data_IF_171056464874
#
_entry.id   IF_171056464874
#
_cell.length_a   1.000
_cell.length_b   1.000
_cell.length_c   1.000
_cell.angle_alpha   90.00
_cell.angle_beta   90.00
_cell.angle_gamma   90.00
#
_symmetry.space_group_name_H-M   'P 1'
#
loop_
_entity.id
_entity.type
_entity.pdbx_description
1 polymer ?
#
# COMPACT_ATOMS: atom_id res chain seq x y z
N UNK A 1 36.96 20.64 -2.01
CA UNK A 1 36.54 21.89 -3.20
C UNK A 1 35.04 22.36 -2.35
N UNK A 2 34.82 23.45 -1.98
CA UNK A 2 34.04 24.70 -1.61
C UNK A 2 32.57 24.74 -2.73
N UNK A 3 31.87 24.13 -2.21
CA UNK A 3 30.41 24.81 -3.45
C UNK A 3 29.99 26.13 -2.48
N UNK A 4 30.63 27.24 -2.91
CA UNK A 4 30.35 28.68 -2.11
C UNK A 4 30.25 29.42 -3.49
N UNK A 5 28.80 29.28 -4.22
CA UNK A 5 28.55 29.60 -5.61
C UNK A 5 27.46 29.85 -6.35
N UNK A 6 26.37 28.63 -5.77
CA UNK A 6 25.15 28.89 -6.58
C UNK A 6 23.61 29.06 -5.50
N UNK A 7 23.33 30.39 -5.62
CA UNK A 7 22.23 31.27 -5.74
C UNK A 7 21.91 31.35 -4.41
N UNK A 8 21.76 32.55 -3.89
CA UNK A 8 21.55 33.11 -2.64
C UNK A 8 20.19 34.05 -2.74
N UNK A 9 19.67 33.23 -3.92
CA UNK A 9 18.47 34.11 -4.45
C UNK A 9 17.03 33.32 -3.98
N UNK A 10 16.23 34.07 -3.07
CA UNK A 10 15.05 33.53 -2.05
C UNK A 10 14.13 33.18 -3.62
N UNK A 11 13.67 31.95 -3.00
CA UNK A 11 12.64 31.33 -4.59
C UNK A 11 11.11 31.37 -3.97
N UNK A 12 10.17 32.68 -4.22
CA UNK A 12 8.88 32.18 -3.65
C UNK A 12 8.08 31.78 -5.43
N UNK A 13 6.95 30.41 -5.12
CA UNK A 13 6.15 30.40 -6.54
C UNK A 13 5.54 31.45 -6.36
N UNK A 14 5.24 31.37 -7.75
CA UNK A 14 4.34 32.32 -8.80
C UNK A 14 3.18 31.71 -9.20
N UNK A 15 2.10 32.22 -8.28
CA UNK A 15 1.03 31.34 -8.03
C UNK A 15 -0.31 32.39 -8.87
N UNK A 16 0.49 32.94 -9.96
CA UNK A 16 -0.25 33.74 -11.28
C UNK A 16 -0.67 32.84 -12.29
N UNK A 17 -2.03 32.60 -12.39
CA UNK A 17 -2.25 31.85 -13.85
C UNK A 17 -1.36 32.10 -15.24
N UNK A 18 -0.56 31.15 -15.71
CA UNK A 18 -0.10 31.29 -17.08
C UNK A 18 -1.01 32.10 -18.36
N UNK A 19 -1.10 33.56 -18.77
CA UNK A 19 -1.59 34.15 -19.86
C UNK A 19 -3.05 34.43 -18.95
N UNK A 20 -2.73 34.33 -18.14
CA UNK A 20 -4.52 35.05 -17.17
C UNK A 20 -5.53 33.76 -16.85
N UNK A 21 -4.76 32.64 -17.47
CA UNK A 21 -6.01 31.26 -17.87
C UNK A 21 -5.55 30.30 -16.78
N UNK A 22 -6.52 30.05 -16.04
CA UNK A 22 -5.96 28.40 -15.17
C UNK A 22 -6.42 28.01 -15.28
N UNK A 23 -7.00 27.23 -16.60
CA UNK A 23 -7.11 25.81 -17.37
C UNK A 23 -5.84 25.61 -17.61
N UNK A 24 -5.48 26.56 -18.76
CA UNK A 24 -4.17 26.67 -19.38
C UNK A 24 -3.00 26.27 -18.34
N UNK A 25 -2.65 26.86 -17.33
CA UNK A 25 -1.88 26.53 -15.89
C UNK A 25 -2.00 25.20 -15.72
N UNK A 26 -3.27 24.46 -15.35
CA UNK A 26 -3.24 23.64 -14.75
C UNK A 26 -3.03 22.32 -16.02
N UNK A 27 -3.51 22.77 -16.79
CA UNK A 27 -2.36 21.85 -18.46
C UNK A 27 -1.28 21.72 -18.23
N UNK A 28 -0.68 22.56 -18.30
CA UNK A 28 0.78 22.96 -18.33
C UNK A 28 1.08 22.09 -16.95
N UNK A 29 0.50 22.36 -15.80
CA UNK A 29 0.65 21.82 -13.70
C UNK A 29 0.52 20.28 -14.48
N UNK A 30 -0.10 19.28 -15.06
CA UNK A 30 -0.40 18.46 -15.71
C UNK A 30 0.67 18.15 -16.26
N UNK A 31 1.35 18.19 -17.03
CA UNK A 31 2.64 17.69 -17.88
C UNK A 31 3.07 16.31 -17.10
N UNK A 32 4.13 16.85 -16.12
CA UNK A 32 4.85 15.50 -15.30
C UNK A 32 4.42 14.93 -15.32
N UNK A 33 2.58 14.68 -14.78
CA UNK A 33 1.45 13.41 -14.24
C UNK A 33 1.19 12.87 -15.61
N UNK A 34 0.85 13.39 -16.59
CA UNK A 34 1.14 13.25 -17.84
C UNK A 34 1.89 12.40 -18.20
N UNK A 35 2.88 13.33 -18.75
CA UNK A 35 4.26 12.27 -19.04
C UNK A 35 4.35 10.95 -18.28
N UNK A 36 4.25 10.67 -17.07
CA UNK A 36 4.04 9.59 -16.05
C UNK A 36 3.15 8.61 -16.76
N UNK A 37 1.88 8.89 -16.56
CA UNK A 37 0.78 8.00 -16.64
C UNK A 37 1.27 7.45 -17.82
N UNK A 38 1.42 8.30 -19.23
CA UNK A 38 1.86 7.62 -20.71
C UNK A 38 3.13 7.01 -20.55
N UNK A 39 4.00 7.51 -19.77
CA UNK A 39 5.52 6.22 -19.82
C UNK A 39 5.39 4.81 -19.44
N UNK A 40 4.57 5.00 -18.14
CA UNK A 40 4.13 4.04 -17.19
C UNK A 40 3.07 3.13 -17.38
N UNK A 41 1.98 3.81 -18.36
CA UNK A 41 0.60 3.53 -18.59
C UNK A 41 0.63 2.64 -19.73
N UNK A 42 1.09 3.58 -20.99
CA UNK A 42 0.62 3.71 -22.13
C UNK A 42 2.02 2.58 -22.85
N UNK A 43 3.46 3.44 -22.81
CA UNK A 43 4.57 2.79 -23.63
C UNK A 43 4.87 1.40 -22.07
N UNK A 44 4.19 1.56 -21.07
CA UNK A 44 4.84 0.15 -19.90
C UNK A 44 6.30 0.35 -20.11
N UNK A 45 6.86 1.25 -19.90
CA UNK A 45 8.21 1.75 -19.64
C UNK A 45 8.67 0.60 -18.77
N UNK A 46 9.56 0.50 -18.32
CA UNK A 46 10.07 -0.86 -17.03
C UNK A 46 10.54 -0.02 -16.07
N UNK A 47 9.19 0.33 -15.12
CA UNK A 47 9.36 0.53 -14.04
C UNK A 47 9.93 -0.45 -13.41
N UNK A 48 10.47 -1.30 -13.67
CA UNK A 48 11.56 -2.25 -12.71
C UNK A 48 11.22 -2.67 -11.09
N UNK A 49 9.94 -3.16 -11.06
CA UNK A 49 8.58 -4.48 -10.57
C UNK A 49 8.77 -4.04 -8.88
N UNK A 50 7.92 -2.68 -8.52
CA UNK A 50 7.60 -2.47 -7.34
C UNK A 50 6.99 -4.03 -6.71
N UNK A 51 7.07 -4.33 -5.41
CA UNK A 51 7.27 -5.56 -4.70
C UNK A 51 5.58 -5.84 -4.50
N UNK A 52 5.40 -7.00 -4.03
CA UNK A 52 4.12 -7.78 -3.89
C UNK A 52 3.02 -7.58 -3.19
N UNK A 53 2.04 -8.09 -3.60
CA UNK A 53 0.50 -8.29 -3.59
C UNK A 53 0.17 -8.31 -2.53
N UNK A 54 -0.10 -7.83 -1.49
CA UNK A 54 -1.64 -7.64 -0.63
C UNK A 54 -2.09 -6.02 -0.88
N UNK A 55 -2.97 -6.38 -0.41
CA UNK A 55 -4.23 -5.22 -0.47
C UNK A 55 -3.97 -4.26 1.11
N UNK A 56 -2.86 -3.12 1.22
CA UNK A 56 -2.93 -3.31 2.19
C UNK A 56 -2.32 -1.21 1.30
N UNK A 57 -3.53 -0.44 2.12
CA UNK A 57 -3.18 0.89 2.38
C UNK A 57 -2.28 0.98 3.63
N UNK A 58 -2.12 -0.08 4.81
CA UNK A 58 -1.09 0.01 5.35
C UNK A 58 -0.31 -0.98 5.26
N UNK A 59 0.08 -1.19 4.02
CA UNK A 59 1.19 -1.92 3.56
C UNK A 59 2.54 -1.41 3.48
N UNK A 60 3.58 -2.35 4.01
CA UNK A 60 4.81 -2.63 4.00
C UNK A 60 4.54 -1.37 5.56
N UNK A 61 4.10 -1.90 6.47
CA UNK A 61 4.03 -1.19 8.01
C UNK A 61 3.31 0.66 7.76
N UNK A 62 2.42 0.43 6.69
CA UNK A 62 1.44 1.90 6.71
C UNK A 62 2.74 2.76 5.85
N UNK A 63 3.98 2.26 5.25
CA UNK A 63 4.73 3.44 4.69
C UNK A 63 3.34 4.33 3.17
N UNK A 64 2.34 3.81 2.67
CA UNK A 64 1.70 4.74 1.97
C UNK A 64 1.10 5.59 2.65
N UNK A 65 0.56 5.63 3.67
CA UNK A 65 -0.07 6.55 4.67
C UNK A 65 0.95 7.03 5.28
N UNK A 66 1.84 6.61 5.90
CA UNK A 66 2.87 7.68 6.50
C UNK A 66 3.93 8.65 5.35
N UNK A 67 4.17 8.47 3.90
CA UNK A 67 4.34 8.81 2.81
C UNK A 67 3.13 10.28 2.67
N UNK A 68 1.93 9.72 2.52
CA UNK A 68 1.21 10.55 2.04
C UNK A 68 0.51 11.35 3.75
N UNK A 69 1.10 11.45 5.23
CA UNK A 69 1.08 12.53 6.16
C UNK A 69 2.14 13.54 5.82
N UNK A 70 3.47 13.29 5.29
CA UNK A 70 4.97 14.39 5.05
C UNK A 70 5.00 14.58 4.46
N UNK A 71 3.93 14.22 3.27
CA UNK A 71 3.63 15.20 2.14
C UNK A 71 2.76 16.20 1.72
N UNK A 72 1.12 15.92 2.49
CA UNK A 72 0.58 16.53 2.68
C UNK A 72 0.81 17.39 3.93
N UNK A 73 1.44 17.35 4.86
CA UNK A 73 1.56 17.86 6.24
C UNK A 73 0.20 17.44 7.15
N UNK A 74 -0.89 16.70 6.76
CA UNK A 74 -1.34 15.85 7.35
C UNK A 74 -0.70 14.91 8.75
N UNK A 75 -1.15 14.93 9.50
CA UNK A 75 -0.95 13.77 10.67
C UNK A 75 -0.80 12.05 9.87
N UNK A 76 -0.30 11.53 9.58
CA UNK A 76 -0.57 10.06 9.37
C UNK A 76 -1.61 8.99 10.27
N UNK A 77 -1.33 9.47 11.49
CA UNK A 77 -2.09 8.74 12.11
C UNK A 77 -3.73 9.07 11.75
N UNK A 78 -4.20 10.13 11.85
CA UNK A 78 -5.19 10.85 11.63
C UNK A 78 -5.40 9.93 9.97
N UNK A 79 -4.66 10.43 8.94
CA UNK A 79 -5.43 9.73 7.75
C UNK A 79 -5.37 8.35 7.79
N UNK A 80 -4.59 7.64 8.99
CA UNK A 80 -4.87 6.18 8.76
C UNK A 80 -6.17 5.92 9.40
N UNK A 81 -6.64 6.60 10.48
CA UNK A 81 -7.89 6.42 11.08
C UNK A 81 -8.88 6.59 10.27
N UNK A 82 -8.76 7.20 8.81
CA UNK A 82 -9.91 7.69 8.12
C UNK A 82 -9.89 6.33 6.97
N UNK A 83 -8.80 5.90 6.67
CA UNK A 83 -8.54 4.85 5.75
C UNK A 83 -9.28 3.41 6.40
N UNK A 84 -8.73 3.41 7.69
CA UNK A 84 -9.19 2.68 8.65
C UNK A 84 -10.85 2.46 8.94
N UNK A 85 -11.61 3.43 8.32
CA UNK A 85 -13.03 3.40 8.44
C UNK A 85 -13.59 3.50 7.09
N UNK A 86 -12.74 3.38 6.02
CA UNK A 86 -13.15 3.33 4.84
C UNK A 86 -12.94 1.56 4.16
N UNK A 87 -12.02 1.40 4.39
CA UNK A 87 -11.06 0.46 3.80
C UNK A 87 -11.72 -1.71 4.29
N UNK A 88 -11.88 -0.83 5.34
CA UNK A 88 -12.52 -2.51 6.02
C UNK A 88 -13.95 -2.76 6.01
N UNK A 89 -14.81 -1.86 5.68
CA UNK A 89 -15.89 -2.12 5.21
C UNK A 89 -15.84 -2.90 3.65
N UNK A 90 -14.82 -2.68 2.81
CA UNK A 90 -14.86 -3.36 1.73
C UNK A 90 -14.13 -4.95 1.55
N UNK A 91 -13.06 -5.09 3.09
CA UNK A 91 -12.85 -6.08 2.64
C UNK A 91 -13.46 -6.95 4.09
N UNK A 92 -14.82 -6.76 4.08
CA UNK A 92 -15.16 -7.93 4.80
C UNK A 92 -15.81 -8.93 3.57
N UNK A 93 -16.15 -8.36 2.48
CA UNK A 93 -16.39 -8.89 1.10
C UNK A 93 -15.51 -9.84 0.35
N UNK A 94 -13.86 -9.53 0.73
CA UNK A 94 -12.98 -9.87 0.17
C UNK A 94 -12.55 -11.27 -0.29
N UNK A 95 -12.78 -11.89 0.78
CA UNK A 95 -12.67 -13.61 1.03
C UNK A 95 -14.18 -14.28 0.26
N UNK A 96 -14.78 -13.36 0.63
CA UNK A 96 -16.08 -14.03 -0.40
C UNK A 96 -16.15 -14.00 -1.97
N UNK A 97 -15.52 -13.07 -2.31
CA UNK A 97 -15.16 -12.53 -3.49
C UNK A 97 -14.13 -13.41 -4.01
N UNK A 98 -13.36 -13.99 -3.32
CA UNK A 98 -12.08 -14.90 -3.69
C UNK A 98 -12.90 -16.35 -3.69
N UNK A 99 -13.84 -16.30 -3.23
CA UNK A 99 -14.15 -17.98 -3.08
C UNK A 99 -15.32 -18.29 -4.37
N UNK A 100 -15.68 -16.86 -5.50
CA UNK A 100 -16.46 -16.67 -6.44
C UNK A 100 -15.80 -16.84 -7.39
N UNK A 101 -14.54 -16.23 -7.16
CA UNK A 101 -12.86 -16.24 -8.28
C UNK A 101 -12.65 -17.40 -8.58
N UNK A 102 -12.42 -18.29 -7.51
CA UNK A 102 -11.88 -20.08 -7.76
C UNK A 102 -12.78 -20.54 -8.36
N UNK A 103 -13.85 -20.86 -7.44
CA UNK A 103 -14.78 -22.26 -7.76
C UNK A 103 -16.42 -21.70 -7.71
N UNK A 104 -16.70 -20.05 -8.60
CA UNK A 104 -17.80 -19.72 -8.73
C UNK A 104 -18.67 -19.31 -7.75
N UNK A 105 -19.97 -19.82 -7.95
CA UNK A 105 -20.83 -19.77 -6.68
C UNK A 105 -21.23 -21.03 -6.09
N UNK A 106 -20.15 -22.08 -6.60
CA UNK A 106 -20.36 -23.40 -5.51
C UNK A 106 -19.31 -23.05 -4.62
N UNK A 107 -18.24 -22.27 -4.61
CA UNK A 107 -17.18 -21.81 -3.79
C UNK A 107 -17.58 -21.22 -2.84
N UNK A 108 -18.70 -19.98 -3.36
CA UNK A 108 -19.39 -18.94 -2.59
C UNK A 108 -20.12 -20.01 -1.23
N UNK A 109 -21.14 -20.89 -1.92
CA UNK A 109 -21.41 -21.36 -1.17
C UNK A 109 -21.36 -22.49 -0.30
N UNK A 110 -19.97 -23.21 -0.27
CA UNK A 110 -19.52 -24.13 0.57
C UNK A 110 -18.45 -23.42 1.44
N UNK A 111 -17.96 -22.29 0.66
CA UNK A 111 -17.33 -21.28 1.69
C UNK A 111 -17.51 -20.00 2.26
N UNK A 112 -18.54 -19.94 2.23
CA UNK A 112 -19.25 -18.67 2.60
C UNK A 112 -18.94 -18.62 4.42
N UNK A 113 -19.53 -19.23 4.93
CA UNK A 113 -19.37 -18.92 6.64
C UNK A 113 -17.95 -18.64 6.84
N UNK A 114 -16.76 -19.41 6.36
CA UNK A 114 -15.26 -19.35 6.59
C UNK A 114 -14.71 -17.57 6.03
N UNK A 115 -15.20 -17.90 4.89
CA UNK A 115 -14.56 -16.69 4.05
C UNK A 115 -15.61 -15.24 5.10
N UNK A 116 -16.90 -15.12 5.10
CA UNK A 116 -17.17 -14.01 6.21
C UNK A 116 -16.61 -14.20 7.46
N UNK A 117 -16.47 -14.91 8.53
CA UNK A 117 -15.86 -15.39 9.55
C UNK A 117 -14.55 -14.44 9.11
N UNK A 118 -13.44 -15.03 8.18
CA UNK A 118 -11.73 -14.25 8.00
C UNK A 118 -12.58 -12.78 7.57
N UNK A 119 -13.27 -12.31 6.77
CA UNK A 119 -13.51 -10.96 6.53
C UNK A 119 -13.87 -9.89 7.56
N UNK A 120 -14.71 -10.58 8.65
CA UNK A 120 -15.22 -9.90 9.70
C UNK A 120 -14.39 -9.61 10.79
N UNK A 121 -13.34 -10.81 10.63
CA UNK A 121 -12.26 -10.48 11.84
C UNK A 121 -11.22 -9.86 11.29
N UNK A 122 -10.89 -10.05 9.80
CA UNK A 122 -9.73 -9.44 9.38
C UNK A 122 -10.12 -7.72 9.69
N UNK A 123 -11.32 -7.32 9.17
CA UNK A 123 -12.28 -5.51 8.88
C UNK A 123 -11.87 -4.99 10.32
N UNK A 124 -12.42 -5.99 11.44
CA UNK A 124 -12.76 -5.34 13.03
C UNK A 124 -11.65 -5.28 13.71
N UNK A 125 -10.34 -6.10 13.16
CA UNK A 125 -9.18 -5.68 13.51
C UNK A 125 -8.80 -4.49 12.67
N UNK A 126 -8.52 -4.57 11.63
CA UNK A 126 -8.04 -3.68 11.26
C UNK A 126 -8.66 -2.05 11.38
N UNK A 127 -9.65 -1.99 11.56
CA UNK A 127 -10.80 -1.11 12.15
C UNK A 127 -9.75 -0.64 13.54
N UNK A 128 -10.01 -1.56 14.99
CA UNK A 128 -9.80 -1.13 15.75
C UNK A 128 -8.03 -0.86 15.99
N UNK A 129 -6.97 -1.56 15.01
CA UNK A 129 -6.10 -1.26 15.62
C UNK A 129 -5.61 0.22 14.74
N UNK A 130 -5.79 0.43 13.46
CA UNK A 130 -5.71 1.83 12.56
C UNK A 130 -6.37 3.07 13.33
N UNK A 131 -7.11 2.74 14.30
CA UNK A 131 -8.30 4.19 14.71
C UNK A 131 -7.60 4.45 16.73
N UNK A 132 -7.08 3.26 17.25
CA UNK A 132 -6.61 2.67 18.36
C UNK A 132 -5.24 2.33 19.20
N UNK A 133 -5.02 1.82 18.10
CA UNK A 133 -3.87 1.36 18.72
C UNK A 133 -2.54 2.09 17.94
N UNK A 134 -2.68 1.46 16.53
CA UNK A 134 -1.42 1.58 15.84
C UNK A 134 -1.79 1.58 14.32
N UNK A 135 -1.20 2.91 13.66
CA UNK A 135 -1.46 2.34 12.04
C UNK A 135 -0.61 1.03 11.41
N UNK A 136 0.66 1.12 11.34
CA UNK A 136 1.84 0.48 11.50
C UNK A 136 1.63 -1.04 11.64
N UNK A 137 0.85 -1.17 12.64
CA UNK A 137 0.54 -2.66 13.39
C UNK A 137 -0.59 -3.63 12.84
N UNK A 138 -1.64 -2.70 11.76
CA UNK A 138 -3.11 -2.53 11.60
C UNK A 138 -2.68 -3.86 10.92
N UNK A 139 -2.44 -4.00 9.49
CA UNK A 139 -2.36 -5.52 8.66
C UNK A 139 -2.03 -6.87 9.31
N UNK A 140 -0.72 -6.66 9.87
CA UNK A 140 0.08 -7.14 10.78
C UNK A 140 -1.34 -7.97 11.58
N UNK A 141 -1.56 -6.89 12.00
CA UNK A 141 -2.37 -7.94 13.10
C UNK A 141 -3.73 -8.46 12.64
N UNK A 142 -3.90 -7.80 11.80
CA UNK A 142 -5.60 -8.02 10.85
C UNK A 142 -5.09 -9.55 10.36
N UNK A 143 -3.97 -9.49 9.68
CA UNK A 143 -3.81 -11.13 9.18
C UNK A 143 -3.93 -12.38 10.25
N UNK A 144 -2.94 -11.99 11.39
CA UNK A 144 -2.44 -12.51 12.19
C UNK A 144 -4.11 -13.16 12.90
N UNK A 145 -5.17 -12.26 13.08
CA UNK A 145 -6.03 -12.69 13.93
C UNK A 145 -6.90 -12.79 12.50
N UNK A 146 -7.57 -13.09 11.65
CA UNK A 146 -7.92 -13.54 10.62
C UNK A 146 -7.59 -15.42 10.43
N UNK A 147 -6.07 -15.66 10.40
CA UNK A 147 -5.44 -17.22 10.63
C UNK A 147 -5.57 -17.30 12.05
N UNK A 148 -6.11 -16.75 13.02
CA UNK A 148 -6.41 -17.39 14.44
C UNK A 148 -7.80 -17.86 14.12
N UNK A 149 -8.55 -16.90 13.50
CA UNK A 149 -9.95 -17.18 13.21
C UNK A 149 -10.25 -18.29 12.23
N UNK A 150 -9.44 -18.50 11.24
CA UNK A 150 -9.53 -19.16 10.10
C UNK A 150 -9.81 -21.13 10.81
N UNK A 151 -8.34 -20.77 12.05
CA UNK A 151 -8.27 -22.17 12.69
C UNK A 151 -8.61 -22.62 13.52
N UNK A 152 -9.52 -21.49 14.38
CA UNK A 152 -10.36 -21.98 15.84
C UNK A 152 -11.80 -22.35 14.95
N UNK A 153 -12.14 -21.57 13.49
CA UNK A 153 -13.48 -22.16 13.05
C UNK A 153 -13.43 -23.31 12.66
N UNK A 154 -12.34 -23.34 11.97
CA UNK A 154 -11.38 -25.28 11.32
C UNK A 154 -11.65 -25.95 12.46
N UNK A 155 -11.14 -26.20 13.36
CA UNK A 155 -11.36 -26.90 14.23
C UNK A 155 -13.35 -27.22 15.18
N UNK A 156 -14.17 -26.33 14.85
CA UNK A 156 -15.44 -26.28 15.13
C UNK A 156 -16.29 -26.95 13.75
N UNK A 157 -15.99 -26.60 13.03
CA UNK A 157 -16.88 -26.43 11.55
C UNK A 157 -15.92 -26.67 10.11
N UNK A 158 -16.43 -28.05 9.92
CA UNK A 158 -15.82 -28.16 8.76
C UNK A 158 -16.60 -27.59 6.93
N UNK A 159 -16.15 -27.52 6.12
CA UNK A 159 -16.92 -27.60 4.96
C UNK A 159 -17.47 -28.97 4.34
N UNK A 160 -18.41 -28.39 3.92
CA UNK A 160 -19.01 -29.66 3.18
C UNK A 160 -18.39 -29.81 1.78
N UNK A 161 -17.78 -31.02 1.07
CA UNK A 161 -17.50 -30.90 -0.26
C UNK A 161 -16.28 -30.94 -0.17
N UNK A 162 -15.07 -31.04 0.89
CA UNK A 162 -13.67 -30.97 0.73
C UNK A 162 -13.13 -32.00 0.22
N UNK A 163 -13.75 -33.38 0.39
CA UNK A 163 -13.11 -34.50 -0.58
C UNK A 163 -13.08 -33.95 -1.79
N UNK A 164 -14.45 -34.40 -2.73
CA UNK A 164 -14.60 -33.68 -3.94
C UNK A 164 -14.00 -32.16 -4.43
N UNK A 165 -13.63 -31.70 -3.52
CA UNK A 165 -12.62 -30.23 -4.26
C UNK A 165 -11.27 -30.73 -4.33
N UNK A 166 -10.93 -31.41 -2.88
CA UNK A 166 -9.36 -32.13 -2.95
C UNK A 166 -9.11 -33.10 -4.29
N UNK A 167 -9.75 -33.99 -4.78
CA UNK A 167 -9.70 -34.54 -5.93
C UNK A 167 -9.99 -33.91 -7.00
N UNK A 168 -10.77 -32.85 -7.25
CA UNK A 168 -10.43 -31.69 -8.51
C UNK A 168 -9.68 -30.74 -8.73
N UNK A 169 -8.90 -30.18 -7.32
CA UNK A 169 -7.75 -29.71 -7.33
C UNK A 169 -6.68 -30.25 -7.53
N UNK A 170 -6.52 -31.69 -7.33
CA UNK A 170 -5.37 -33.17 -7.67
C UNK A 170 -5.61 -33.11 -9.05
N UNK A 171 -6.72 -33.20 -9.94
CA UNK A 171 -6.61 -33.53 -11.30
C UNK A 171 -6.43 -32.18 -11.96
N UNK A 172 -6.59 -31.19 -11.74
CA UNK A 172 -6.13 -29.82 -12.11
C UNK A 172 -4.85 -29.83 -12.29
N UNK A 173 -3.82 -29.62 -10.89
CA UNK A 173 -2.90 -29.78 -10.50
C UNK A 173 -2.20 -30.95 -11.63
N UNK A 174 -2.59 -32.02 -11.80
CA UNK A 174 -1.97 -32.54 -12.48
C UNK A 174 -2.03 -32.48 -14.12
N UNK A 175 -3.12 -31.66 -14.73
CA UNK A 175 -3.17 -31.45 -16.29
C UNK A 175 -2.09 -30.13 -16.07
N UNK A 176 -1.96 -29.25 -15.05
CA UNK A 176 -0.98 -28.07 -15.49
C UNK A 176 0.52 -28.56 -15.44
N UNK A 177 0.71 -29.63 -14.14
CA UNK A 177 2.00 -30.41 -14.34
C UNK A 177 2.20 -30.75 -16.08
N UNK A 178 1.37 -31.74 -16.36
CA UNK A 178 1.52 -32.13 -18.10
C UNK A 178 1.64 -31.29 -18.62
N UNK A 179 1.10 -29.65 -19.10
CA UNK A 179 0.93 -28.90 -19.56
C UNK A 179 2.46 -28.28 -19.88
N UNK A 180 2.81 -28.44 -18.17
CA UNK A 180 4.12 -27.30 -18.24
C UNK A 180 5.42 -28.29 -18.60
N UNK A 181 4.89 -29.42 -19.25
CA UNK A 181 6.11 -30.45 -19.96
C UNK A 181 7.49 -30.94 -19.18
N UNK A 182 6.92 -30.45 -17.70
CA UNK A 182 8.14 -31.32 -16.38
C UNK A 182 7.77 -32.66 -16.56
N UNK A 183 9.11 -32.99 -17.03
CA UNK A 183 9.39 -34.90 -16.83
C UNK A 183 9.76 -35.52 -15.77
N UNK A 184 9.95 -34.50 -14.69
CA UNK A 184 10.71 -35.21 -14.03
C UNK A 184 9.86 -35.11 -12.62
N UNK A 185 8.98 -35.60 -11.82
CA UNK A 185 8.26 -35.93 -10.90
C UNK A 185 8.00 -36.71 -9.90
N UNK A 186 8.68 -38.22 -10.13
CA UNK A 186 8.67 -39.24 -9.67
C UNK A 186 9.42 -38.51 -8.40
N UNK A 187 10.13 -37.70 -7.81
CA UNK A 187 10.60 -37.34 -6.74
C UNK A 187 9.98 -36.60 -6.06
N UNK A 188 8.70 -35.56 -7.21
CA UNK A 188 7.76 -34.97 -6.22
C UNK A 188 6.77 -35.30 -5.57
N UNK A 189 6.37 -36.25 -6.28
CA UNK A 189 5.24 -37.48 -5.45
C UNK A 189 5.58 -37.79 -3.72
N UNK A 190 7.24 -38.28 -3.50
CA UNK A 190 7.61 -38.60 -2.51
C UNK A 190 8.15 -37.38 -1.66
N UNK A 191 8.17 -36.51 -2.11
CA UNK A 191 8.57 -34.80 -1.27
C UNK A 191 7.21 -34.52 -0.72
N UNK A 192 5.78 -34.72 -1.45
CA UNK A 192 4.61 -34.47 -1.25
C UNK A 192 3.98 -35.22 -0.21
N UNK A 193 4.28 -36.66 -0.58
CA UNK A 193 3.89 -37.84 0.73
C UNK A 193 4.70 -37.99 1.87
N UNK A 194 5.89 -37.65 1.92
CA UNK A 194 7.13 -37.40 3.12
C UNK A 194 6.71 -36.05 4.38
N UNK A 195 5.49 -35.23 3.00
CA UNK A 195 5.24 -33.79 3.98
C UNK A 195 3.89 -34.24 4.77
N UNK A 196 3.31 -34.91 4.23
CA UNK A 196 2.11 -35.45 4.50
C UNK A 196 2.18 -36.30 5.98
N UNK A 197 3.15 -36.89 6.33
CA UNK A 197 3.54 -37.95 7.49
C UNK A 197 4.38 -37.26 8.53
N UNK A 198 4.81 -35.76 8.00
CA UNK A 198 5.09 -35.10 9.27
C UNK A 198 4.23 -34.80 10.12
N UNK A 199 4.14 -35.32 11.26
CA UNK A 199 3.03 -34.45 12.47
C UNK A 199 3.23 -33.02 12.68
N UNK A 200 2.57 -32.28 12.76
CA UNK A 200 2.65 -30.85 13.05
C UNK A 200 2.24 -30.81 13.97
N UNK A 201 3.52 -30.86 14.98
CA UNK A 201 3.47 -30.33 16.68
C UNK A 201 3.26 -29.40 16.53
N UNK A 202 2.69 -28.89 17.45
CA UNK A 202 2.62 -27.29 18.31
C UNK A 202 3.67 -26.61 18.04
N UNK A 203 4.97 -26.73 18.25
CA UNK A 203 6.28 -26.48 18.46
C UNK A 203 6.42 -25.76 17.07
N UNK A 204 6.36 -26.93 16.14
CA UNK A 204 6.45 -26.40 14.23
C UNK A 204 5.96 -25.42 13.81
N UNK A 205 4.38 -25.80 14.19
CA UNK A 205 3.55 -24.10 14.09
C UNK A 205 3.54 -23.47 14.48
N UNK A 206 3.96 -23.27 16.00
CA UNK A 206 4.97 -21.65 16.60
C UNK A 206 6.12 -20.99 16.24
N UNK A 207 6.77 -22.27 15.93
CA UNK A 207 8.30 -22.01 15.21
C UNK A 207 7.77 -21.17 13.34
N UNK A 208 6.83 -21.68 12.85
CA UNK A 208 5.99 -21.07 11.16
C UNK A 208 5.76 -19.68 11.35
N UNK A 209 5.55 -19.38 12.75
CA UNK A 209 4.55 -18.44 13.10
C UNK A 209 5.58 -17.56 13.80
N UNK A 210 5.84 -17.56 14.19
CA UNK A 210 7.30 -16.83 14.90
C UNK A 210 7.88 -15.49 14.72
N UNK A 211 8.02 -15.78 13.28
CA UNK A 211 8.72 -14.06 12.66
C UNK A 211 7.06 -13.54 12.55
N UNK A 212 5.98 -13.60 12.34
CA UNK A 212 5.11 -12.46 12.15
C UNK A 212 4.80 -12.26 14.11
N UNK A 213 4.56 -12.96 14.76
CA UNK A 213 4.54 -12.56 16.21
C UNK A 213 5.51 -11.79 16.64
N UNK A 214 6.30 -11.81 16.37
CA UNK A 214 7.91 -11.22 17.05
C UNK A 214 7.66 -9.23 15.98
N UNK A 215 7.51 -9.95 14.76
CA UNK A 215 7.32 -8.40 14.36
C UNK A 215 6.12 -7.30 15.12
N UNK A 216 5.19 -8.46 15.16
CA UNK A 216 3.60 -7.65 15.99
C UNK A 216 4.63 -6.94 17.40
N UNK A 217 5.30 -7.96 18.40
CA UNK A 217 5.82 -7.72 19.33
C UNK A 217 6.80 -6.74 19.72
N UNK A 218 7.86 -6.43 18.44
CA UNK A 218 8.58 -5.93 18.48
C UNK A 218 7.81 -4.14 18.07
N UNK A 219 7.18 -4.13 17.08
CA UNK A 219 6.84 -2.88 17.06
C UNK A 219 5.47 -2.47 18.06
N UNK A 220 4.81 -3.44 18.86
CA UNK A 220 4.44 -3.20 19.84
C UNK A 220 5.29 -2.09 21.02
N UNK A 221 6.04 -2.71 21.34
CA UNK A 221 7.21 -1.49 22.18
C UNK A 221 7.57 -0.67 21.69
N UNK A 222 8.00 -0.85 20.43
CA UNK A 222 8.33 0.69 19.99
C UNK A 222 7.49 1.90 19.90
N UNK A 223 6.07 1.35 19.84
CA UNK A 223 5.17 2.45 19.14
C UNK A 223 4.52 2.69 20.19
N UNK A 224 3.81 1.76 20.84
CA UNK A 224 3.00 1.48 22.66
C UNK A 224 3.98 1.73 23.83
N UNK A 225 5.30 1.44 24.08
CA UNK A 225 5.56 1.47 25.15
C UNK A 225 6.41 2.90 25.06
N UNK A 226 6.11 4.16 25.90
CA UNK A 226 6.10 5.41 25.66
C UNK A 226 7.53 5.65 26.11
N UNK A 227 8.27 5.27 27.16
CA UNK A 227 9.76 5.05 27.22
C UNK A 227 10.87 4.47 26.07
N UNK A 228 9.98 3.02 25.14
CA UNK A 228 10.44 2.81 24.71
C UNK A 228 10.68 3.76 22.96
N UNK A 229 9.59 3.93 22.65
CA UNK A 229 8.89 5.17 21.92
C UNK A 229 10.00 6.71 21.47
N UNK A 230 10.15 7.09 23.23
CA UNK A 230 10.85 8.52 23.27
C UNK A 230 12.02 8.08 23.04
N UNK A 231 12.43 6.77 23.35
CA UNK A 231 13.71 6.59 23.17
C UNK A 231 14.35 6.32 21.67
N UNK A 232 13.91 6.32 21.16
CA UNK A 232 13.89 5.85 19.79
C UNK A 232 13.94 6.88 19.13
N UNK A 233 12.90 7.90 19.05
CA UNK A 233 12.55 8.98 18.57
C UNK A 233 13.85 10.18 18.77
N UNK A 234 14.71 9.55 20.44
CA UNK A 234 15.30 10.94 20.48
C UNK A 234 16.51 10.36 19.70
N UNK A 235 16.97 9.47 18.71
CA UNK A 235 17.99 8.72 18.02
C UNK A 235 17.36 9.24 16.31
N UNK A 236 16.82 10.30 16.28
CA UNK A 236 16.00 10.56 14.65
C UNK A 236 16.59 11.98 14.71
N UNK A 237 17.31 12.21 13.36
CA UNK A 237 18.15 13.77 13.26
C UNK A 237 17.33 14.36 12.10
N UNK A 238 17.35 15.65 12.26
CA UNK A 238 17.42 16.94 11.74
C UNK A 238 18.24 17.23 10.52
N UNK A 239 17.65 16.96 9.34
CA UNK A 239 18.95 17.35 8.25
C UNK A 239 18.42 18.60 7.21
N UNK A 240 18.82 19.67 7.57
CA UNK A 240 18.38 20.63 6.86
C UNK A 240 19.60 20.85 5.62
N UNK A 241 18.65 20.96 4.74
CA UNK A 241 19.05 20.60 3.19
C UNK A 241 19.80 21.45 2.23
N UNK A 242 21.38 20.96 2.11
CA UNK A 242 22.14 22.39 1.67
C UNK A 242 21.68 23.13 0.47
N UNK A 243 21.58 24.50 0.73
CA UNK A 243 21.32 25.51 -0.15
C UNK A 243 19.75 25.88 -0.20
N UNK A 244 19.20 24.92 -0.19
CA UNK A 244 17.49 25.14 -0.18
C UNK A 244 16.71 25.55 0.98
N UNK A 245 17.17 25.19 2.31
CA UNK A 245 17.18 25.46 3.54
C UNK A 245 16.75 26.98 3.88
N UNK A 246 15.71 27.71 4.05
CA UNK A 246 15.92 29.05 4.45
C UNK A 246 16.03 29.60 3.08
N UNK A 247 15.79 29.55 2.01
CA UNK A 247 15.76 30.03 0.94
C UNK A 247 14.53 29.69 -0.13
N UNK A 248 13.67 28.80 0.04
CA UNK A 248 12.44 28.35 -0.09
C UNK A 248 10.82 29.10 0.61
N UNK A 249 10.52 29.99 -0.11
CA UNK A 249 8.99 30.10 0.76
C UNK A 249 8.21 29.72 0.06
N UNK A 250 7.09 29.13 0.53
CA UNK A 250 5.43 29.21 0.73
C UNK A 250 4.60 29.66 -0.57
N UNK A 251 4.00 30.03 -0.91
CA UNK A 251 3.09 31.23 -1.51
C UNK A 251 2.69 31.67 -0.94
N UNK A 252 2.50 31.93 0.28
CA UNK A 252 2.45 32.85 1.69
C UNK A 252 3.42 33.88 1.94
N UNK A 253 4.32 33.34 1.35
CA UNK A 253 5.99 34.49 2.17
C UNK A 253 6.40 33.84 3.05
N UNK A 254 6.95 32.58 3.76
CA UNK A 254 7.03 31.65 4.58
C UNK A 254 7.80 31.18 4.43
N UNK A 255 8.94 30.50 5.20
CA UNK A 255 9.59 29.81 5.02
C UNK A 255 9.50 28.05 4.63
N UNK A 256 9.72 27.40 3.87
CA UNK A 256 9.14 26.13 3.51
C UNK A 256 9.50 25.05 4.21
N UNK A 257 8.99 24.61 5.16
CA UNK A 257 9.34 23.25 6.08
C UNK A 257 9.90 22.03 4.96
N UNK A 258 9.03 21.71 3.57
CA UNK A 258 9.39 21.13 3.09
C UNK A 258 11.36 20.73 3.14
N UNK A 259 12.19 21.81 2.85
CA UNK A 259 13.79 21.41 2.70
C UNK A 259 14.16 21.36 4.51
N UNK A 260 13.59 20.78 5.40
CA UNK A 260 14.02 19.77 6.66
C UNK A 260 14.01 18.31 6.12
N UNK A 261 14.56 17.60 6.11
CA UNK A 261 14.57 16.16 5.91
C UNK A 261 14.63 15.75 7.61
N UNK A 262 13.66 14.76 7.87
CA UNK A 262 13.93 14.32 9.27
C UNK A 262 14.33 12.99 8.74
N UNK A 263 15.14 12.62 9.26
CA UNK A 263 15.90 11.18 9.11
C UNK A 263 15.50 10.67 10.35
N UNK A 264 14.66 9.79 10.48
CA UNK A 264 14.21 8.36 11.28
C UNK A 264 14.97 7.58 11.37
N UNK A 265 16.22 7.76 12.49
CA UNK A 265 16.70 6.17 12.15
C UNK A 265 16.48 4.76 13.17
N UNK A 266 16.44 4.97 14.31
CA UNK A 266 15.85 3.61 15.04
C UNK A 266 14.14 4.38 15.23
N UNK A 267 13.95 4.74 14.91
CA UNK A 267 12.56 4.60 15.09
C UNK A 267 11.98 4.81 13.49
N UNK A 268 12.20 4.22 12.72
CA UNK A 268 11.84 3.77 11.02
C UNK A 268 11.35 2.63 11.44
N UNK A 269 10.30 2.39 10.80
CA UNK A 269 9.55 0.55 10.33
C UNK A 269 10.74 -0.04 9.88
N UNK A 270 11.73 0.05 9.06
CA UNK A 270 12.39 -0.37 8.28
C UNK A 270 13.25 -1.03 9.25
N UNK A 271 14.09 -0.08 10.32
CA UNK A 271 15.02 -0.53 11.04
C UNK A 271 14.63 -1.38 11.89
N UNK A 272 12.93 -1.41 12.64
CA UNK A 272 12.45 -2.41 13.56
C UNK A 272 12.12 -3.30 12.18
N UNK A 273 12.33 -3.43 11.21
CA UNK A 273 12.21 -4.41 10.16
C UNK A 273 13.71 -5.59 10.95
N UNK A 274 14.72 -4.49 10.14
CA UNK A 274 16.04 -5.23 10.70
C UNK A 274 16.26 -6.15 11.45
N UNK A 275 16.18 -5.45 12.28
CA UNK A 275 16.22 -5.92 14.32
C UNK A 275 15.24 -6.94 14.26
N UNK A 276 14.49 -7.07 14.04
CA UNK A 276 13.23 -8.33 14.06
C UNK A 276 13.95 -9.58 13.41
N UNK A 277 14.39 -9.33 11.75
CA UNK A 277 15.43 -10.21 11.19
C UNK A 277 16.60 -10.76 11.92
N UNK A 278 17.23 -9.95 12.35
CA UNK A 278 18.47 -10.59 13.08
C UNK A 278 17.93 -11.47 14.13
N UNK A 279 16.86 -11.36 15.00
CA UNK A 279 16.36 -12.03 15.85
C UNK A 279 15.57 -13.01 15.86
N UNK A 280 15.22 -13.09 14.65
CA UNK A 280 14.83 -14.68 13.83
C UNK A 280 15.78 -15.31 13.56
N UNK A 281 16.76 -14.82 13.00
CA UNK A 281 18.22 -15.20 12.95
C UNK A 281 18.83 -16.07 13.42
N UNK A 282 18.88 -15.35 14.84
CA UNK A 282 18.89 -16.12 15.95
C UNK A 282 18.39 -17.02 16.83
N UNK A 283 17.22 -16.66 16.73
CA UNK A 283 16.47 -18.27 17.36
C UNK A 283 16.31 -19.20 16.36
N UNK A 284 16.34 -18.87 14.90
CA UNK A 284 16.42 -19.78 14.40
C UNK A 284 18.04 -20.62 13.55
N UNK A 285 19.15 -20.28 15.11
CA UNK A 285 20.18 -20.51 14.93
C UNK A 285 20.97 -20.42 13.17
N UNK A 286 20.21 -19.25 12.70
CA UNK A 286 21.14 -19.05 11.16
C UNK A 286 22.10 -18.13 11.50
N UNK A 287 23.03 -18.58 9.96
CA UNK A 287 24.33 -18.05 10.24
C UNK A 287 24.57 -16.27 9.54
N UNK A 288 25.45 -15.89 10.58
CA UNK A 288 25.24 -14.49 10.12
C UNK A 288 25.68 -14.18 8.63
N UNK A 289 26.30 -15.16 7.86
CA UNK A 289 26.79 -14.99 6.44
C UNK A 289 25.19 -14.80 5.52
N UNK A 290 24.46 -16.03 6.07
CA UNK A 290 23.32 -16.41 5.73
C UNK A 290 22.34 -15.06 5.45
N UNK A 291 22.35 -14.45 6.66
CA UNK A 291 21.52 -13.24 6.89
C UNK A 291 22.04 -12.12 6.04
N UNK A 292 23.09 -11.58 6.03
CA UNK A 292 23.76 -11.22 5.16
C UNK A 292 23.55 -10.94 3.82
N UNK A 293 23.45 -12.39 3.53
CA UNK A 293 23.52 -12.78 2.09
C UNK A 293 22.31 -12.58 1.54
N UNK A 294 20.96 -12.95 2.61
CA UNK A 294 19.46 -12.76 1.87
C UNK A 294 19.36 -11.42 2.26
N UNK A 295 19.46 -10.25 2.90
CA UNK A 295 19.83 -8.85 2.82
C UNK A 295 20.35 -8.02 1.58
N UNK A 296 21.21 -8.40 1.36
CA UNK A 296 21.95 -8.08 -0.01
C UNK A 296 21.18 -8.72 -1.21
N UNK A 297 20.65 -9.70 -1.24
CA UNK A 297 19.78 -10.29 -2.37
C UNK A 297 18.77 -9.26 -2.43
N UNK A 298 18.09 -9.18 -1.60
CA UNK A 298 17.18 -8.03 -1.41
C UNK A 298 16.79 -7.00 -1.64
N UNK A 299 18.08 -6.22 -1.03
CA UNK A 299 18.87 -4.92 -1.38
C UNK A 299 18.58 -5.06 -3.24
N UNK A 300 19.64 -5.57 -3.33
CA UNK A 300 19.52 -5.40 -4.80
C UNK A 300 18.57 -5.93 -5.67
N UNK A 301 17.51 -6.77 -5.19
CA UNK A 301 16.36 -7.03 -6.06
C UNK A 301 15.54 -6.11 -6.20
N UNK A 302 15.42 -4.79 -4.82
CA UNK A 302 14.65 -4.06 -4.91
C UNK A 302 15.03 -2.56 -5.01
N UNK A 303 16.51 -2.13 -5.09
CA UNK A 303 17.28 -1.87 -6.25
C UNK A 303 16.41 -0.56 -6.94
N UNK A 304 15.43 -0.81 -7.69
CA UNK A 304 14.69 0.14 -9.12
C UNK A 304 13.75 -0.04 -8.07
N UNK A 305 13.05 -0.21 -7.46
CA UNK A 305 11.98 0.36 -6.62
C UNK A 305 12.08 1.24 -5.66
N UNK A 306 13.09 0.93 -4.89
CA UNK A 306 13.88 1.90 -4.15
C UNK A 306 14.38 3.18 -5.47
N UNK A 307 14.50 3.36 -6.37
CA UNK A 307 14.64 4.35 -7.87
C UNK A 307 14.07 5.16 -7.78
N UNK A 308 12.67 4.35 -8.31
CA UNK A 308 11.34 4.60 -8.61
C UNK A 308 10.51 5.41 -7.40
N UNK A 309 10.22 5.12 -5.97
CA UNK A 309 9.95 5.94 -4.75
C UNK A 309 10.94 6.93 -4.54
N UNK A 310 11.56 7.05 -4.80
CA UNK A 310 12.69 8.32 -4.68
C UNK A 310 12.49 9.07 -5.78
N UNK A 311 12.55 9.31 -7.17
CA UNK A 311 12.13 9.74 -8.01
C UNK A 311 10.77 10.49 -8.16
N UNK A 312 9.75 9.27 -8.04
CA UNK A 312 8.63 9.63 -7.86
C UNK A 312 8.23 11.19 -6.20
N UNK A 313 8.98 10.47 -5.38
CA UNK A 313 9.05 11.41 -4.27
C UNK A 313 9.57 13.18 -4.30
N UNK A 314 10.58 12.56 -5.00
CA UNK A 314 11.31 13.93 -5.54
C UNK A 314 10.82 15.32 -6.62
N UNK A 315 10.18 14.24 -7.63
CA UNK A 315 9.24 14.80 -8.95
C UNK A 315 7.84 15.75 -7.88
N UNK A 316 7.46 14.94 -6.90
CA UNK A 316 6.58 15.65 -6.15
C UNK A 316 6.86 16.85 -4.97
N UNK A 317 8.10 16.67 -4.69
CA UNK A 317 8.28 17.92 -4.15
C UNK A 317 8.35 19.24 -5.00
N UNK A 318 9.08 18.45 -6.38
CA UNK A 318 9.22 19.78 -6.86
C UNK A 318 8.11 20.47 -7.73
N UNK A 319 6.89 19.31 -8.00
CA UNK A 319 6.05 19.46 -8.35
C UNK A 319 5.00 20.82 -7.25
N UNK A 320 4.97 20.20 -5.89
CA UNK A 320 4.60 21.23 -4.70
C UNK A 320 5.57 22.56 -4.86
N UNK A 321 6.59 22.60 -4.83
CA UNK A 321 7.49 24.23 -4.56
C UNK A 321 7.36 25.05 -5.49
N UNK A 322 6.73 24.30 -6.55
CA UNK A 322 6.93 24.97 -8.42
C UNK A 322 5.63 25.54 -8.27
N UNK A 323 4.57 25.42 -6.97
CA UNK A 323 3.68 25.51 -7.48
C UNK A 323 2.64 25.00 -8.15
N UNK A 324 3.03 24.09 -9.02
CA UNK A 324 2.32 23.19 -9.87
C UNK A 324 1.24 22.67 -8.85
N UNK A 325 1.41 21.96 -8.38
CA UNK A 325 0.24 20.94 -7.31
C UNK A 325 -1.32 22.01 -6.74
N UNK A 326 -0.55 23.56 -6.26
CA UNK A 326 -1.40 24.36 -6.32
C UNK A 326 -2.67 24.80 -7.29
N UNK A 327 -1.97 24.89 -8.74
CA UNK A 327 -2.91 25.39 -9.47
C UNK A 327 -3.26 24.15 -9.96
N UNK A 328 -3.25 22.90 -9.71
CA UNK A 328 -4.23 22.02 -10.02
C UNK A 328 -4.80 21.78 -9.66
N UNK A 329 -4.86 21.56 -8.17
CA UNK A 329 -5.76 21.53 -7.15
C UNK A 329 -6.58 22.82 -7.31
N UNK A 330 -6.32 24.28 -7.27
CA UNK A 330 -7.32 25.06 -7.62
C UNK A 330 -8.28 24.82 -8.48
N UNK A 331 -7.97 24.21 -9.70
CA UNK A 331 -8.79 23.70 -10.91
C UNK A 331 -9.28 22.91 -10.71
N UNK A 332 -9.30 21.21 -10.18
CA UNK A 332 -9.81 20.46 -9.55
C UNK A 332 -11.09 21.03 -8.41
N UNK A 333 -10.66 22.19 -7.25
CA UNK A 333 -11.66 22.90 -6.74
C UNK A 333 -12.68 23.27 -6.75
N UNK A 334 -12.87 24.08 -8.81
CA UNK A 334 -14.19 24.33 -9.82
C UNK A 334 -15.11 23.15 -9.62
N UNK A 335 -14.68 21.88 -9.23
CA UNK A 335 -15.71 20.82 -8.94
C UNK A 335 -16.59 20.94 -8.20
N UNK A 336 -15.96 21.79 -6.91
CA UNK A 336 -16.24 21.95 -5.44
C UNK A 336 -16.98 20.77 -4.06
N UNK A 337 -17.61 20.96 -4.00
CA UNK A 337 -18.45 19.45 -3.17
C UNK A 337 -18.63 18.72 -3.68
N UNK A 338 -18.40 17.81 -4.84
CA UNK A 338 -18.30 17.06 -5.72
C UNK A 338 -17.15 16.30 -5.68
N UNK A 339 -15.76 16.85 -5.69
CA UNK A 339 -14.72 16.55 -5.37
C UNK A 339 -14.98 15.10 -4.78
N UNK A 340 -15.30 15.75 -3.73
CA UNK A 340 -15.36 14.67 -2.33
C UNK A 340 -15.93 12.75 -2.76
N UNK A 341 -17.42 13.44 -3.96
CA UNK A 341 -17.41 12.07 -4.38
C UNK A 341 -16.22 11.25 -5.43
N UNK A 342 -15.69 11.97 -6.13
CA UNK A 342 -14.78 11.57 -7.00
C UNK A 342 -13.24 11.36 -6.56
N UNK A 343 -12.70 12.03 -5.49
CA UNK A 343 -11.63 11.65 -4.93
C UNK A 343 -11.04 10.72 -5.07
N UNK A 344 -11.24 9.13 -4.92
CA UNK A 344 -10.90 8.11 -4.92
C UNK A 344 -10.32 7.70 -6.48
N UNK A 345 -10.81 8.54 -6.94
CA UNK A 345 -10.40 7.85 -8.52
C UNK A 345 -8.73 8.49 -8.70
N UNK A 346 -8.38 9.46 -8.41
CA UNK A 346 -6.95 9.98 -8.87
C UNK A 346 -6.43 9.10 -8.09
N UNK A 347 -6.71 8.51 -6.44
CA UNK A 347 -5.57 6.90 -5.82
C UNK A 347 -5.88 6.31 -7.18
N UNK A 348 -6.60 5.88 -7.58
CA UNK A 348 -7.06 4.46 -8.45
C UNK A 348 -6.28 4.62 -9.91
N UNK A 349 -6.24 5.91 -10.32
CA UNK A 349 -5.79 6.21 -11.59
C UNK A 349 -4.07 5.94 -11.15
N UNK A 350 -4.01 6.20 -10.22
CA UNK A 350 -2.04 6.88 -9.50
C UNK A 350 -1.64 5.16 -9.40
N UNK A 351 -2.39 4.32 -8.63
CA UNK A 351 -1.86 3.06 -8.23
C UNK A 351 -1.83 2.19 -9.19
N UNK A 352 -3.20 2.23 -10.36
CA UNK A 352 -3.17 1.35 -11.98
C UNK A 352 -2.31 1.81 -12.69
N UNK A 353 -1.43 2.86 -12.58
CA UNK A 353 -0.47 3.25 -13.68
C UNK A 353 1.01 2.71 -13.23
N UNK A 354 0.64 2.96 -11.44
CA UNK A 354 2.39 3.09 -11.52
C UNK A 354 2.63 2.13 -10.66
N UNK A 355 1.55 1.09 -10.41
CA UNK A 355 1.59 -0.40 -9.73
C UNK A 355 2.23 -0.29 -8.00
N UNK A 356 1.69 0.71 -7.11
CA UNK A 356 2.19 1.56 -6.26
C UNK A 356 1.44 2.20 -5.32
N UNK A 357 0.89 2.11 -4.01
CA UNK A 357 0.14 2.46 -3.29
C UNK A 357 0.76 3.86 -2.62
N UNK A 358 2.03 3.78 -2.59
CA UNK A 358 3.12 4.35 -2.34
C UNK A 358 3.25 5.92 -2.80
N UNK A 359 3.61 5.25 -4.20
CA UNK A 359 4.23 6.15 -5.19
C UNK A 359 2.67 6.98 -5.57
N UNK A 360 1.39 7.15 -5.64
CA UNK A 360 0.22 7.44 -6.04
C UNK A 360 -0.22 8.17 -5.05
N UNK A 361 0.42 7.60 -3.12
CA UNK A 361 0.43 9.01 -2.75
C UNK A 361 1.40 9.96 -2.37
N UNK A 362 2.66 9.69 -3.14
CA UNK A 362 3.58 10.50 -3.24
C UNK A 362 3.20 11.58 -4.19
N UNK A 363 2.41 11.20 -5.27
CA UNK A 363 2.01 12.60 -6.27
C UNK A 363 1.01 13.09 -6.26
N UNK A 364 -0.31 12.83 -5.47
CA UNK A 364 -1.55 12.86 -5.01
C UNK A 364 -1.70 13.63 -3.80
N UNK A 365 -1.12 13.15 -2.89
CA UNK A 365 -1.68 13.40 -1.41
C UNK A 365 -1.74 15.31 -1.12
N UNK A 366 -0.43 15.93 -1.65
CA UNK A 366 -0.66 17.35 -2.08
C UNK A 366 -1.61 17.76 -2.96
N UNK A 367 -1.57 17.27 -3.85
CA UNK A 367 -2.61 17.68 -5.13
C UNK A 367 -4.22 17.37 -4.15
N UNK A 368 -4.46 16.86 -3.43
CA UNK A 368 -6.08 16.39 -3.20
C UNK A 368 -6.27 17.15 -1.77
N UNK A 369 -5.26 17.26 -1.02
CA UNK A 369 -5.11 18.58 -0.33
C UNK A 369 -5.96 19.93 -0.41
N UNK A 370 -4.84 19.88 -1.73
CA UNK A 370 -4.72 21.14 -2.03
C UNK A 370 -6.39 21.78 -2.82
N UNK A 371 -6.44 20.74 -3.70
CA UNK A 371 -7.97 20.69 -4.07
C UNK A 371 -9.45 21.20 -3.02
N UNK A 372 -9.39 19.99 -1.50
CA UNK A 372 -9.63 19.71 -0.54
C UNK A 372 -10.00 21.51 -0.06
N UNK A 373 -9.18 22.19 0.54
CA UNK A 373 -8.97 23.07 0.81
C UNK A 373 -9.48 24.12 0.10
N UNK A 374 -8.91 24.19 -1.22
CA UNK A 374 -9.89 25.27 -2.25
C UNK A 374 -11.53 24.85 -2.17
N UNK A 375 -11.88 23.26 -2.19
CA UNK A 375 -13.30 23.31 -2.39
C UNK A 375 -14.42 23.21 -1.02
N UNK A 376 -13.62 23.83 -0.44
CA UNK A 376 -13.95 23.86 1.18
C UNK A 376 -14.45 22.24 1.78
N UNK A 377 -14.13 21.41 1.36
CA UNK A 377 -13.58 19.93 1.74
C UNK A 377 -12.80 19.35 3.10
N UNK A 378 -13.29 18.62 3.94
CA UNK A 378 -11.55 17.87 4.72
C UNK A 378 -11.11 17.46 4.09
N UNK A 379 -9.59 17.96 4.14
CA UNK A 379 -8.43 17.74 3.28
C UNK A 379 -7.63 16.28 4.20
N UNK A 380 -7.86 15.56 5.03
CA UNK A 380 -7.52 14.50 5.57
C UNK A 380 -8.50 13.63 4.83
N UNK A 381 -9.59 13.64 4.26
CA UNK A 381 -10.53 13.10 4.04
C UNK A 381 -10.30 12.60 2.55
N UNK A 382 -9.96 13.63 1.86
CA UNK A 382 -9.61 13.64 0.61
C UNK A 382 -8.19 12.80 0.35
N UNK A 383 -7.11 13.15 1.41
CA UNK A 383 -5.95 12.25 1.30
C UNK A 383 -6.32 11.04 1.73
N UNK A 384 -6.70 10.54 2.31
CA UNK A 384 -7.04 9.10 2.96
C UNK A 384 -7.73 8.80 1.67
N UNK A 385 -8.61 9.00 0.89
CA UNK A 385 -8.83 8.50 -0.24
C UNK A 385 -9.02 8.37 -1.68
N UNK A 386 -6.92 9.06 -1.82
CA UNK A 386 -6.58 8.73 -2.34
C UNK A 386 -5.73 7.69 -2.12
N UNK A 387 -5.29 7.14 -0.91
CA UNK A 387 -4.89 5.85 -0.36
C UNK A 387 -5.90 4.71 -0.07
N UNK A 388 -7.33 4.85 0.01
CA UNK A 388 -8.21 4.13 0.07
C UNK A 388 -8.36 3.75 -1.56
N UNK A 389 -8.26 4.46 -2.56
CA UNK A 389 -8.31 4.50 -4.21
C UNK A 389 -7.44 3.58 -4.51
N UNK A 390 -5.95 3.99 -4.27
CA UNK A 390 -4.93 3.64 -4.75
C UNK A 390 -5.13 1.86 -4.32
N UNK A 391 -5.54 1.41 -3.11
CA UNK A 391 -5.62 -0.31 -2.50
C UNK A 391 -6.41 -0.85 -3.70
N UNK A 392 -7.53 -0.31 -4.50
CA UNK A 392 -8.49 -0.48 -5.23
C UNK A 392 -8.24 -0.98 -6.80
N UNK A 393 -6.76 0.74 -6.89
CA UNK A 393 -6.70 0.62 -8.25
C UNK A 393 -5.29 -0.64 -8.28
N UNK A 394 -4.66 -0.96 -7.26
CA UNK A 394 -3.42 -2.43 -7.62
C UNK A 394 -4.28 -3.53 -8.17
N UNK A 395 -5.52 -3.54 -8.28
CA UNK A 395 -6.00 -4.57 -9.03
C UNK A 395 -6.01 -5.09 -10.87
N UNK A 396 -5.81 -3.27 -11.16
CA UNK A 396 -5.67 -3.38 -12.37
C UNK A 396 -4.43 -3.07 -12.88
N UNK A 397 -3.08 -3.07 -12.04
CA UNK A 397 -1.89 -2.21 -12.33
C UNK A 397 -1.08 -3.21 -13.54
N UNK A 398 -0.63 -2.88 -14.65
CA UNK A 398 0.04 -4.19 -15.45
C UNK A 398 1.16 -5.19 -14.43
N UNK A 399 1.70 -3.83 -13.55
CA UNK A 399 2.52 -4.79 -13.26
C UNK A 399 2.36 -5.85 -12.10
N UNK A 400 1.32 -5.48 -11.66
CA UNK A 400 0.73 -7.09 -10.10
C UNK A 400 -0.12 -8.14 -11.44
N UNK A 401 -0.57 -7.73 -12.47
CA UNK A 401 -0.83 -8.87 -13.28
C UNK A 401 0.33 -9.37 -13.71
N UNK A 402 1.18 -8.98 -14.20
CA UNK A 402 2.45 -9.57 -14.88
C UNK A 402 3.21 -10.18 -13.64
N UNK A 403 3.25 -10.11 -12.63
CA UNK A 403 3.69 -11.22 -11.40
C UNK A 403 2.60 -11.88 -11.32
N UNK A 404 1.11 -12.12 -11.18
CA UNK A 404 0.14 -12.87 -10.87
C UNK A 404 0.45 -13.76 -12.45
N UNK A 405 0.30 -13.78 -13.60
CA UNK A 405 0.44 -14.08 -14.82
C UNK A 405 1.47 -14.93 -14.71
N UNK A 406 2.61 -14.52 -13.94
CA UNK A 406 3.75 -15.14 -14.08
C UNK A 406 4.21 -16.55 -12.85
N UNK A 407 3.07 -16.36 -11.73
CA UNK A 407 2.82 -17.19 -10.62
C UNK A 407 2.45 -18.21 -11.40
N UNK A 408 1.42 -17.95 -12.06
CA UNK A 408 -0.09 -19.00 -12.73
C UNK A 408 0.63 -19.23 -13.71
N UNK A 409 1.81 -19.71 -14.20
CA UNK A 409 1.91 -20.04 -15.83
C UNK A 409 1.61 -19.11 -16.75
N UNK A 410 0.97 -18.07 -17.04
CA UNK A 410 -0.35 -17.63 -18.08
C UNK A 410 0.63 -16.28 -18.64
N UNK A 411 1.81 -16.37 -18.53
CA UNK A 411 2.90 -15.15 -18.87
C UNK A 411 2.76 -15.28 -20.40
N UNK A 412 2.16 -13.06 -20.66
CA UNK A 412 1.82 -13.08 -22.26
C UNK A 412 0.24 -13.15 -22.41
N UNK A 413 -0.33 -13.76 -21.12
CA UNK A 413 -1.85 -13.87 -20.86
C UNK A 413 -2.65 -12.45 -19.65
N UNK A 414 -2.04 -11.50 -19.76
CA UNK A 414 -1.97 -10.49 -18.49
C UNK A 414 -3.60 -9.47 -19.01
N UNK A 415 -3.31 -9.68 -20.17
CA UNK A 415 -4.76 -9.03 -20.88
C UNK A 415 -6.08 -10.15 -20.16
N UNK A 416 -6.19 -11.18 -20.32
CA UNK A 416 -7.35 -12.22 -20.35
C UNK A 416 -7.72 -11.86 -18.92
N UNK A 417 -6.33 -11.83 -17.92
CA UNK A 417 -6.52 -11.55 -16.37
C UNK A 417 -6.99 -10.04 -15.92
N UNK A 418 -6.87 -9.59 -16.60
CA UNK A 418 -7.16 -7.56 -16.57
C UNK A 418 -8.59 -7.56 -16.94
N UNK A 419 -9.16 -8.47 -18.08
CA UNK A 419 -10.34 -8.30 -18.41
C UNK A 419 -11.32 -9.21 -17.43
N UNK A 420 -10.68 -9.98 -16.39
CA UNK A 420 -11.39 -10.65 -15.51
C UNK A 420 -12.10 -9.80 -14.10
N UNK A 421 -10.60 -9.13 -13.76
CA UNK A 421 -10.53 -8.27 -12.75
C UNK A 421 -10.94 -6.96 -13.14
N UNK A 422 -11.04 -6.50 -14.35
CA UNK A 422 -11.07 -4.38 -14.42
C UNK A 422 -12.51 -4.36 -13.65
N UNK A 423 -13.56 -5.17 -14.38
CA UNK A 423 -15.23 -4.73 -13.69
C UNK A 423 -15.16 -5.05 -11.82
N UNK A 424 -14.14 -5.76 -11.42
CA UNK A 424 -14.84 -5.60 -10.06
C UNK A 424 -13.60 -4.72 -9.46
N UNK A 425 -12.64 -4.37 -10.09
CA UNK A 425 -11.79 -3.14 -9.58
C UNK A 425 -12.80 -2.20 -9.95
N UNK A 426 -13.35 -1.54 -10.70
CA UNK A 426 -14.60 -0.29 -11.34
C UNK A 426 -15.65 -0.67 -9.96
N UNK A 427 -16.07 -1.68 -9.90
CA UNK A 427 -16.86 -1.94 -8.88
C UNK A 427 -16.73 -1.44 -7.49
N UNK A 428 -15.37 -2.03 -6.64
CA UNK A 428 -14.97 -1.34 -5.34
C UNK A 428 -14.67 0.40 -5.54
N UNK A 429 -14.29 0.65 -6.63
CA UNK A 429 -14.29 1.80 -6.82
C UNK A 429 -15.18 2.79 -6.41
N UNK A 430 -16.18 2.24 -7.40
CA UNK A 430 -17.74 3.03 -7.34
C UNK A 430 -18.03 2.95 -5.65
N UNK A 431 -18.29 1.89 -4.84
CA UNK A 431 -18.50 1.66 -3.79
C UNK A 431 -18.01 2.67 -2.94
N UNK A 432 -16.53 2.57 -3.25
CA UNK A 432 -15.24 4.02 -2.74
C UNK A 432 -16.09 5.48 -2.93
N UNK A 433 -15.95 5.65 -4.11
CA UNK A 433 -16.67 6.88 -4.24
C UNK A 433 -18.02 7.17 -3.28
N UNK A 434 -18.86 6.33 -3.29
CA UNK A 434 -20.11 6.73 -2.78
C UNK A 434 -19.47 6.54 -0.81
N UNK A 435 -19.12 5.66 -0.80
CA UNK A 435 -18.76 5.60 0.89
C UNK A 435 -18.19 7.24 1.26
N UNK A 436 -16.76 7.56 0.70
CA UNK A 436 -16.61 9.18 0.23
C UNK A 436 -16.91 10.06 0.48
N UNK A 437 -18.00 10.26 -0.85
CA UNK A 437 -19.51 11.06 -0.67
C UNK A 437 -20.19 11.27 0.31
N UNK A 438 -20.48 9.84 0.86
CA UNK A 438 -21.53 9.95 2.40
C UNK A 438 -20.66 10.63 3.50
N UNK A 439 -19.07 10.47 3.36
CA UNK A 439 -18.12 10.60 4.71
C UNK A 439 -17.98 12.25 4.61
N UNK A 440 -18.00 12.85 3.18
CA UNK A 440 -18.18 13.95 3.49
C UNK A 440 -19.18 15.14 3.72
N UNK A 441 -20.81 14.44 3.73
CA UNK A 441 -22.03 14.95 4.16
C UNK A 441 -22.37 13.99 5.56
N UNK A 442 -22.93 13.04 4.81
CA UNK A 442 -24.72 12.65 6.31
C UNK A 442 -23.85 11.38 6.74
N UNK A 443 -22.18 10.81 6.70
CA UNK A 443 -21.14 9.82 7.76
C UNK A 443 -19.92 10.77 7.94
N UNK A 444 -20.26 12.49 8.17
CA UNK A 444 -19.20 13.27 8.16
C UNK A 444 -19.16 12.87 10.20
N UNK A 445 -19.79 12.07 11.09
CA UNK A 445 -19.59 11.77 12.08
C UNK A 445 -18.78 10.66 12.17
N UNK A 446 -18.87 9.63 10.63
CA UNK A 446 -17.21 8.80 10.81
C UNK A 446 -15.68 8.94 10.92
N UNK A 447 -16.12 10.42 10.55
CA UNK A 447 -14.50 10.86 10.25
C UNK A 447 -13.42 11.37 12.05
N UNK A 448 -12.22 10.63 12.44
CA UNK A 448 -12.30 10.95 13.55
C UNK A 448 -12.02 12.41 14.32
#
# INVERSE_FOLDING_TARGET
MRITGVMSSTYQPDLAPLADNLFVSALVAFLPLATIFVTLGVLRWKAHWAGLTAPVAFGAVATPIITAGALSGIDYQHIGAIVGRQTPILSVFIPLFLCILVDGKRGLKECWPIAFVIGLVFSLTKFVFSNYISVELTDIAAALMGVAATVIMLRVWKPKGTEEARERLFVERQKEDQEAGTQDIAGAETVAQETEERELTAGRTFMALFPYLLVLVVFSLAELCGPVKHFLKSTDATIHWPGSDGHILTAGGKVSGATVFEFTWLSSPGTLLIISGFIVAAVYRVSLKVLGQAYWENLVKMKFSILTVASVVALAYVMNQSGQTNTMGTWIAGVGAAFAFFAPILGWLGTAVTGSDTSANALFSTLQQTAAVKANVDPALMVASNTSGGVVGKLVSPQNLTIVATAVGLVGRESEILRKVVLWSVGLLIALCIINGLQATVLSWMIP
#
